data_IF_182231985761
#
_entry.id   IF_182231985761
#
_cell.length_a   1.000
_cell.length_b   1.000
_cell.length_c   1.000
_cell.angle_alpha   90.00
_cell.angle_beta   90.00
_cell.angle_gamma   90.00
#
_symmetry.space_group_name_H-M   'P 1'
#
loop_
_entity.id
_entity.type
_entity.pdbx_description
1 polymer ?
#
# COMPACT_ATOMS: atom_id res chain seq x y z
N UNK A 1 -23.45 -6.84 6.57
CA UNK A 1 -22.34 -6.31 5.56
C UNK A 1 -21.34 -7.27 5.68
N UNK A 2 -20.51 -8.06 5.08
CA UNK A 2 -19.41 -8.73 5.04
C UNK A 2 -18.58 -7.56 4.45
N UNK A 3 -17.02 -6.88 4.86
CA UNK A 3 -16.21 -6.05 4.23
C UNK A 3 -15.55 -7.07 3.55
N UNK A 4 -15.43 -6.45 2.11
CA UNK A 4 -14.83 -7.08 1.10
C UNK A 4 -13.21 -7.09 1.18
N UNK A 5 -12.25 -7.91 0.76
CA UNK A 5 -10.81 -7.41 1.04
C UNK A 5 -10.13 -6.90 -0.06
N UNK A 6 -10.15 -5.90 0.04
CA UNK A 6 -9.34 -4.93 -1.02
C UNK A 6 -8.09 -5.82 -1.81
N UNK A 7 -7.99 -5.58 -2.78
CA UNK A 7 -6.69 -5.84 -3.96
C UNK A 7 -5.55 -5.30 -3.78
N UNK A 8 -4.69 -6.23 -3.52
CA UNK A 8 -3.28 -5.31 -3.73
C UNK A 8 -2.73 -4.49 -4.83
N UNK A 9 -3.41 -5.17 -5.93
CA UNK A 9 -3.66 -4.27 -6.87
C UNK A 9 -4.18 -3.14 -7.55
N UNK A 10 -5.25 -2.83 -6.63
CA UNK A 10 -6.30 -1.42 -5.75
C UNK A 10 -5.24 -0.74 -5.39
N UNK A 11 -4.29 -0.96 -4.31
CA UNK A 11 -4.07 -0.28 -3.51
C UNK A 11 -2.86 0.34 -4.23
N UNK A 12 -2.04 -0.42 -5.33
CA UNK A 12 -0.96 0.07 -6.37
C UNK A 12 -1.51 1.29 -7.37
N UNK A 13 -2.69 0.97 -7.55
CA UNK A 13 -3.83 1.71 -8.47
C UNK A 13 -3.69 3.05 -7.67
N UNK A 14 -4.26 3.23 -6.50
CA UNK A 14 -4.48 3.87 -5.73
C UNK A 14 -3.11 4.79 -5.30
N UNK A 15 -2.06 4.06 -5.22
CA UNK A 15 -0.84 4.85 -4.83
C UNK A 15 -0.29 5.54 -6.08
N UNK A 16 -0.34 4.73 -7.50
CA UNK A 16 0.14 5.89 -8.72
C UNK A 16 -0.99 6.60 -8.36
N UNK A 17 -2.08 6.76 -8.50
CA UNK A 17 -3.23 7.84 -8.58
C UNK A 17 -2.32 8.85 -7.95
N UNK A 18 -2.18 8.96 -6.15
CA UNK A 18 -1.49 9.97 -5.57
C UNK A 18 -0.37 10.23 -6.09
N UNK A 19 0.88 9.47 -6.34
CA UNK A 19 2.02 9.98 -6.67
C UNK A 19 1.63 10.66 -8.67
N UNK A 20 1.03 10.52 -9.12
CA UNK A 20 0.32 11.83 -9.85
C UNK A 20 -0.06 12.78 -10.08
N UNK A 21 -1.46 12.35 -8.78
CA UNK A 21 -1.51 13.92 -8.52
C UNK A 21 -0.47 14.71 -7.39
N UNK A 22 0.48 14.43 -6.83
CA UNK A 22 1.43 15.29 -6.25
C UNK A 22 2.45 15.99 -6.95
N UNK A 23 2.30 15.23 -8.61
CA UNK A 23 3.32 16.19 -9.63
C UNK A 23 2.31 16.75 -10.20
N UNK A 24 1.34 17.29 -10.01
CA UNK A 24 0.49 18.55 -10.59
C UNK A 24 0.84 19.74 -9.99
N UNK A 25 1.46 20.55 -10.88
CA UNK A 25 1.60 22.01 -10.96
C UNK A 25 0.60 22.63 -10.16
N UNK A 26 -0.40 22.34 -10.27
CA UNK A 26 -1.83 23.36 -9.47
C UNK A 26 -1.93 22.59 -8.34
N UNK A 27 -1.90 21.74 -7.00
CA UNK A 27 -1.84 21.25 -5.91
C UNK A 27 -2.46 22.39 -4.93
N UNK A 28 -3.42 22.06 -4.41
CA UNK A 28 -3.76 23.16 -3.32
C UNK A 28 -2.71 22.62 -2.19
N UNK A 29 -2.19 23.64 -1.51
CA UNK A 29 -1.06 23.54 -0.36
C UNK A 29 -1.43 22.27 0.09
N UNK A 30 -2.68 22.71 0.94
CA UNK A 30 -2.62 21.35 1.79
C UNK A 30 -3.00 19.90 1.43
N UNK A 31 -2.95 19.88 -0.16
CA UNK A 31 -3.54 18.62 -0.30
C UNK A 31 -2.31 17.71 -0.69
N UNK A 32 -1.07 18.44 -1.11
CA UNK A 32 0.25 17.94 -0.98
C UNK A 32 0.55 17.19 0.14
N UNK A 33 0.33 17.58 1.38
CA UNK A 33 0.93 16.94 2.56
C UNK A 33 -0.22 15.86 2.98
N UNK A 34 -1.75 15.83 2.70
CA UNK A 34 -2.38 14.97 2.84
C UNK A 34 -1.80 13.67 1.71
N UNK A 35 -1.71 13.73 1.04
CA UNK A 35 -1.16 12.65 -0.41
C UNK A 35 -0.18 12.55 0.58
N UNK A 36 0.96 13.53 0.40
CA UNK A 36 2.30 12.66 1.14
C UNK A 36 1.96 11.64 2.28
N UNK A 37 1.34 12.11 3.55
CA UNK A 37 0.21 11.29 4.79
C UNK A 37 -0.01 9.83 4.32
N UNK A 38 -0.96 9.91 2.53
CA UNK A 38 -1.80 8.99 2.44
C UNK A 38 -0.48 7.54 2.00
N UNK A 39 0.64 8.15 1.16
CA UNK A 39 1.70 7.54 0.42
C UNK A 39 2.11 6.67 1.36
N UNK A 40 2.65 7.62 2.72
CA UNK A 40 3.38 7.00 3.48
C UNK A 40 2.71 5.48 4.27
N UNK A 41 1.61 5.95 4.51
CA UNK A 41 0.51 4.76 5.10
C UNK A 41 0.45 3.36 3.90
N UNK A 42 0.15 4.17 2.68
CA UNK A 42 0.25 2.29 2.00
C UNK A 42 1.08 1.92 2.01
N UNK A 43 2.65 2.76 1.52
CA UNK A 43 3.85 2.12 1.72
C UNK A 43 4.06 1.21 3.01
N UNK A 44 3.77 1.99 4.07
CA UNK A 44 4.28 1.11 5.13
C UNK A 44 3.30 -0.17 5.61
N UNK A 45 1.73 -0.20 5.11
CA UNK A 45 1.32 -1.34 4.68
C UNK A 45 1.36 -2.53 4.22
N UNK A 46 1.95 -1.91 2.49
CA UNK A 46 2.73 -2.58 1.60
C UNK A 46 3.65 -3.52 1.96
N UNK A 47 4.26 -2.86 2.99
CA UNK A 47 5.89 -3.80 3.21
C UNK A 47 5.71 -4.56 4.36
N UNK A 48 4.60 -4.11 5.43
CA UNK A 48 4.05 -5.12 6.44
C UNK A 48 3.42 -6.33 5.49
N UNK A 49 2.56 -6.09 4.84
CA UNK A 49 2.33 -7.27 4.14
C UNK A 49 2.99 -8.33 3.01
N UNK A 50 4.62 -8.13 2.95
CA UNK A 50 5.06 -8.35 2.27
C UNK A 50 6.29 -9.43 3.45
N UNK A 51 6.18 -8.61 4.21
CA UNK A 51 7.29 -9.61 5.63
C UNK A 51 6.13 -10.42 6.18
N UNK A 52 5.07 -10.33 6.07
CA UNK A 52 3.85 -11.33 6.30
C UNK A 52 3.75 -12.74 5.30
N UNK A 53 3.41 -12.39 3.95
CA UNK A 53 3.55 -13.33 3.27
C UNK A 53 5.17 -14.33 3.29
N UNK A 54 5.79 -13.66 3.44
CA UNK A 54 7.45 -14.15 3.47
C UNK A 54 7.85 -15.05 4.83
N UNK A 55 6.75 -14.55 6.01
CA UNK A 55 6.99 -15.37 7.03
C UNK A 55 6.22 -16.36 6.84
N UNK A 56 5.03 -16.24 6.02
CA UNK A 56 3.99 -17.29 5.80
C UNK A 56 4.96 -18.69 5.00
N UNK A 57 5.99 -17.95 4.11
CA UNK A 57 6.40 -18.79 3.01
C UNK A 57 7.28 -19.35 3.72
N UNK A 58 8.02 -19.06 4.74
CA UNK A 58 9.11 -19.93 5.99
C UNK A 58 8.59 -20.98 6.80
N UNK A 59 7.35 -20.53 7.03
CA UNK A 59 6.29 -21.49 7.80
C UNK A 59 6.20 -22.35 7.01
N UNK A 60 6.01 -22.69 6.19
CA UNK A 60 5.16 -23.95 5.01
C UNK A 60 6.71 -24.38 4.48
N UNK A 61 7.63 -23.73 4.18
CA UNK A 61 9.37 -24.81 3.99
C UNK A 61 9.77 -25.41 5.32
N UNK A 62 9.46 -24.91 6.38
CA UNK A 62 10.08 -25.66 7.64
C UNK A 62 8.85 -26.60 8.20
N UNK A 63 7.67 -26.35 7.83
CA UNK A 63 6.33 -28.02 8.10
C UNK A 63 6.36 -29.00 7.34
N UNK A 64 7.25 -28.41 5.57
CA UNK A 64 7.76 -29.51 5.56
C UNK A 64 8.28 -30.41 5.05
N UNK A 65 9.89 -29.88 6.12
CA UNK A 65 11.28 -30.42 5.88
C UNK A 65 10.97 -31.40 7.58
#
# INVERSE_FOLDING_TARGET
KMFEKVSIKEIEKIKERLEAELEEKSLPFHRGKEIESLLVHIDTWLEWRDDQEQKRYKEIIQSES
#
